data_IF_813879261538
#
_entry.id   IF_813879261538
#
_cell.length_a   1.000
_cell.length_b   1.000
_cell.length_c   1.000
_cell.angle_alpha   90.00
_cell.angle_beta   90.00
_cell.angle_gamma   90.00
#
_symmetry.space_group_name_H-M   'P 1'
#
loop_
_entity.id
_entity.type
_entity.pdbx_description
1 polymer ?
#
# COMPACT_ATOMS: atom_id res chain seq x y z
N UNK A 1 45.52 29.57 -22.65
CA UNK A 1 45.17 28.02 -21.88
C UNK A 1 44.94 28.42 -20.89
N UNK A 2 44.29 29.20 -19.82
CA UNK A 2 43.84 28.89 -18.99
C UNK A 2 42.83 29.13 -18.35
N UNK A 3 41.83 29.47 -19.50
CA UNK A 3 40.38 29.64 -19.16
C UNK A 3 39.39 28.48 -19.14
N UNK A 4 40.10 27.06 -19.87
CA UNK A 4 39.71 25.84 -20.35
C UNK A 4 40.31 24.87 -18.86
N UNK A 5 41.10 25.07 -17.98
CA UNK A 5 41.73 24.36 -16.75
C UNK A 5 40.41 24.97 -15.68
N UNK A 6 39.61 26.04 -15.73
CA UNK A 6 39.12 26.60 -14.51
C UNK A 6 37.30 25.98 -14.76
N UNK A 7 36.75 25.90 -16.03
CA UNK A 7 35.64 25.24 -16.21
C UNK A 7 35.78 23.49 -15.83
N UNK A 8 36.98 22.65 -16.05
CA UNK A 8 36.70 21.80 -15.91
C UNK A 8 36.52 21.43 -14.12
N UNK A 9 37.53 22.28 -13.62
CA UNK A 9 37.43 21.80 -12.22
C UNK A 9 35.89 22.62 -11.85
N UNK A 10 35.54 23.12 -12.05
CA UNK A 10 33.74 23.81 -11.45
C UNK A 10 33.24 22.51 -11.82
N UNK A 11 33.18 22.31 -13.14
CA UNK A 11 32.28 20.99 -13.47
C UNK A 11 32.48 19.42 -12.47
N UNK A 12 33.70 18.97 -12.44
CA UNK A 12 33.99 18.01 -11.39
C UNK A 12 33.47 18.65 -10.41
N UNK A 13 33.87 19.48 -9.45
CA UNK A 13 32.99 20.01 -8.14
C UNK A 13 31.95 19.63 -8.28
N UNK A 14 30.95 20.06 -9.34
CA UNK A 14 29.44 19.91 -9.04
C UNK A 14 29.05 18.28 -9.23
N UNK A 15 29.75 17.55 -10.01
CA UNK A 15 29.74 16.28 -10.14
C UNK A 15 30.45 15.87 -8.43
N UNK A 16 30.93 15.88 -8.16
CA UNK A 16 31.40 15.55 -6.54
C UNK A 16 29.87 15.59 -5.82
N UNK A 17 29.73 17.15 -5.70
CA UNK A 17 28.80 17.71 -5.07
C UNK A 17 27.24 16.87 -4.63
N UNK A 18 27.10 16.66 -6.15
CA UNK A 18 25.88 15.35 -6.39
C UNK A 18 25.45 14.17 -6.02
N UNK A 19 26.96 13.55 -6.37
CA UNK A 19 27.48 12.34 -5.87
C UNK A 19 27.59 11.98 -4.31
N UNK A 20 28.09 13.05 -3.41
CA UNK A 20 27.78 13.21 -1.70
C UNK A 20 26.41 13.18 -1.19
N UNK A 21 25.36 13.66 -1.95
CA UNK A 21 24.15 14.10 -1.53
C UNK A 21 22.63 12.37 -1.96
N UNK A 22 23.70 11.81 -2.89
CA UNK A 22 22.73 10.76 -3.55
C UNK A 22 22.90 9.56 -2.32
N UNK A 23 24.02 9.54 -1.77
CA UNK A 23 23.91 8.27 -0.37
C UNK A 23 23.93 8.35 1.25
N UNK A 24 23.05 9.56 1.49
CA UNK A 24 22.56 9.40 2.93
C UNK A 24 21.23 9.38 2.82
N UNK A 25 20.57 8.00 2.36
CA UNK A 25 19.31 7.33 2.92
C UNK A 25 19.60 7.48 4.62
N UNK A 26 18.63 8.42 5.27
CA UNK A 26 19.03 8.61 6.50
C UNK A 26 18.01 7.00 7.04
N UNK A 27 18.71 6.36 7.88
CA UNK A 27 18.63 5.44 8.43
C UNK A 27 17.05 5.84 9.06
N UNK A 28 15.84 4.95 7.64
CA UNK A 28 14.26 4.78 8.18
C UNK A 28 14.47 3.99 10.12
N UNK A 29 14.59 4.76 10.85
CA UNK A 29 14.29 4.94 12.14
C UNK A 29 12.88 4.54 12.01
N UNK A 30 12.81 3.18 12.25
CA UNK A 30 11.31 2.50 11.99
C UNK A 30 10.78 3.16 13.22
N UNK A 31 9.85 3.95 13.32
CA UNK A 31 9.21 4.52 14.40
C UNK A 31 8.07 3.59 14.56
N UNK A 32 7.87 2.75 15.39
CA UNK A 32 6.43 1.80 15.77
C UNK A 32 5.64 2.78 15.26
N UNK A 33 4.63 2.23 13.98
CA UNK A 33 3.24 3.21 13.27
C UNK A 33 2.28 3.23 14.33
N UNK A 34 1.83 4.97 14.49
CA UNK A 34 0.58 4.75 15.54
C UNK A 34 -0.67 3.90 14.58
N UNK A 35 -1.61 3.03 16.08
CA UNK A 35 -2.36 2.61 15.49
C UNK A 35 -3.44 3.05 14.88
N UNK A 36 -4.45 2.96 13.50
CA UNK A 36 -4.85 4.11 12.81
C UNK A 36 -6.69 3.77 12.99
N UNK A 37 -7.15 4.82 13.18
CA UNK A 37 -8.52 5.12 13.64
C UNK A 37 -9.39 4.99 12.56
N UNK A 38 -10.27 3.85 12.84
CA UNK A 38 -11.16 3.52 11.25
C UNK A 38 -11.94 5.03 11.27
N UNK A 39 -12.23 5.75 11.32
CA UNK A 39 -12.75 7.30 11.30
C UNK A 39 -11.49 7.51 10.11
N UNK A 40 -10.54 8.05 10.51
CA UNK A 40 -9.19 8.66 10.23
C UNK A 40 -8.85 8.14 8.82
N UNK A 41 -8.89 6.79 8.65
CA UNK A 41 -8.98 6.07 7.76
C UNK A 41 -9.92 5.92 5.98
N UNK A 42 -10.96 6.26 6.65
CA UNK A 42 -12.25 6.27 5.81
C UNK A 42 -12.46 7.67 5.04
N UNK A 43 -12.09 9.16 6.19
CA UNK A 43 -11.89 10.50 5.70
C UNK A 43 -10.64 10.82 4.93
N UNK A 44 -9.37 9.92 5.08
CA UNK A 44 -8.60 9.95 3.99
C UNK A 44 -8.48 9.00 2.66
N UNK A 45 -9.19 7.97 3.12
CA UNK A 45 -9.38 6.95 1.77
C UNK A 45 -10.74 7.59 0.69
N UNK A 46 -11.78 8.48 1.20
CA UNK A 46 -12.43 8.80 0.94
C UNK A 46 -12.13 10.39 0.02
N UNK A 47 -11.12 10.82 0.50
CA UNK A 47 -10.62 12.21 0.10
C UNK A 47 -10.04 11.89 -1.06
N UNK A 48 -9.09 10.65 -1.14
CA UNK A 48 -8.25 10.91 -2.18
C UNK A 48 -8.73 9.94 -3.04
N UNK A 49 -9.72 9.10 -2.92
CA UNK A 49 -10.81 8.33 -3.66
C UNK A 49 -11.22 9.79 -4.89
N UNK A 50 -11.62 11.02 -4.37
CA UNK A 50 -12.06 12.13 -5.45
C UNK A 50 -10.98 12.59 -5.78
N UNK A 51 -10.13 12.65 -5.11
CA UNK A 51 -8.60 13.20 -5.69
C UNK A 51 -7.91 13.01 -7.27
N UNK A 52 -7.83 11.47 -7.04
CA UNK A 52 -7.36 10.93 -7.83
C UNK A 52 -8.28 10.15 -8.75
N UNK A 53 -10.11 10.67 -8.72
CA UNK A 53 -10.91 10.12 -9.64
C UNK A 53 -10.97 8.75 -10.10
N UNK A 54 -10.91 7.89 -9.30
CA UNK A 54 -11.04 6.48 -9.03
C UNK A 54 -12.05 5.86 -9.22
N UNK A 55 -13.37 6.72 -8.70
CA UNK A 55 -14.68 6.48 -9.08
C UNK A 55 -14.92 5.15 -8.01
N UNK A 56 -14.49 4.09 -7.34
CA UNK A 56 -14.83 3.51 -6.40
C UNK A 56 -15.96 4.05 -5.43
N UNK A 57 -16.85 3.43 -5.05
CA UNK A 57 -18.23 3.40 -3.98
C UNK A 57 -17.29 4.30 -2.45
N UNK A 58 -17.50 5.49 -1.88
CA UNK A 58 -17.22 5.94 -1.01
C UNK A 58 -17.89 5.41 0.34
N UNK A 59 -16.73 5.10 1.20
CA UNK A 59 -17.03 4.29 2.52
C UNK A 59 -18.34 4.95 3.53
N UNK A 60 -19.14 4.99 3.76
CA UNK A 60 -20.43 5.49 4.52
C UNK A 60 -19.51 4.94 5.96
N UNK A 61 -19.68 6.18 6.62
CA UNK A 61 -19.58 5.56 8.38
C UNK A 61 -21.16 5.07 8.31
N UNK A 62 -21.53 4.26 9.04
CA UNK A 62 -22.19 3.33 9.54
C UNK A 62 -22.33 3.31 10.90
N UNK A 63 -23.78 2.95 11.46
CA UNK A 63 -23.50 2.68 12.87
C UNK A 63 -23.55 1.65 13.11
N UNK A 64 -23.73 0.66 12.29
CA UNK A 64 -23.59 -1.11 12.60
C UNK A 64 -22.61 -1.54 12.55
N UNK A 65 -22.19 -2.72 12.79
CA UNK A 65 -20.78 -3.05 12.82
C UNK A 65 -20.62 -4.19 11.38
N UNK A 66 -20.52 -3.36 10.46
CA UNK A 66 -20.81 -3.74 9.21
C UNK A 66 -18.80 -3.63 8.97
N UNK A 67 -17.89 -4.47 8.88
CA UNK A 67 -16.36 -4.70 8.78
C UNK A 67 -16.87 -4.80 7.23
N UNK A 68 -17.80 -5.22 6.47
CA UNK A 68 -17.67 -5.27 4.99
C UNK A 68 -18.30 -3.87 4.23
N UNK A 69 -17.40 -3.63 2.98
CA UNK A 69 -17.87 -2.32 1.93
C UNK A 69 -17.81 -2.76 0.32
N UNK A 70 -18.70 -2.86 -0.04
CA UNK A 70 -18.38 -3.00 -1.06
C UNK A 70 -18.05 -1.49 -2.31
N UNK A 71 -16.86 -1.73 -2.67
CA UNK A 71 -15.70 -0.49 -3.23
C UNK A 71 -16.42 -0.29 -4.94
N UNK A 72 -16.33 -1.55 -5.70
CA UNK A 72 -16.89 -2.28 -7.14
C UNK A 72 -17.20 -3.12 -7.31
N UNK A 73 -17.90 -3.48 -8.40
CA UNK A 73 -18.21 -4.68 -8.70
C UNK A 73 -17.33 -5.80 -8.82
N UNK A 74 -17.47 -6.95 -7.83
CA UNK A 74 -16.32 -8.12 -7.56
C UNK A 74 -14.87 -7.04 -6.51
N UNK A 75 -15.11 -5.70 -6.13
CA UNK A 75 -14.04 -5.18 -5.19
C UNK A 75 -14.65 -4.91 -4.10
N UNK A 76 -14.58 -5.51 -2.65
CA UNK A 76 -15.10 -5.51 -1.56
C UNK A 76 -13.70 -5.20 -0.46
N UNK A 77 -13.65 -4.55 0.54
CA UNK A 77 -12.77 -4.32 1.52
C UNK A 77 -13.78 -4.46 3.03
N UNK A 78 -13.17 -5.90 3.54
CA UNK A 78 -13.37 -5.88 4.81
C UNK A 78 -11.93 -5.27 5.94
N UNK A 79 -12.79 -4.45 6.86
CA UNK A 79 -12.16 -3.66 7.86
C UNK A 79 -12.33 -4.40 9.01
N UNK A 80 -11.19 -5.45 9.46
CA UNK A 80 -11.43 -5.71 10.78
C UNK A 80 -10.78 -4.50 12.04
N UNK A 81 -11.55 -4.58 13.30
CA UNK A 81 -11.22 -3.14 14.25
C UNK A 81 -11.62 -3.71 15.86
N UNK A 82 -10.75 -3.17 16.50
CA UNK A 82 -11.08 -3.12 17.89
C UNK A 82 -11.95 -2.18 18.47
N UNK A 83 -12.44 -2.50 20.03
CA UNK A 83 -13.10 -1.69 20.63
C UNK A 83 -12.85 -0.56 20.70
N UNK A 84 -11.40 0.02 20.46
CA UNK A 84 -10.82 1.67 20.38
C UNK A 84 -11.13 2.17 18.62
N UNK A 85 -11.94 1.46 18.41
CA UNK A 85 -11.89 1.99 16.59
C UNK A 85 -10.49 1.78 15.73
N UNK A 86 -9.58 1.09 16.24
CA UNK A 86 -8.21 1.04 15.58
C UNK A 86 -8.36 -0.43 14.55
N UNK A 87 -7.67 0.30 13.53
CA UNK A 87 -8.02 -0.75 12.19
C UNK A 87 -6.71 -1.94 13.10
N UNK A 88 -7.53 -3.19 12.75
CA UNK A 88 -6.60 -4.56 13.13
C UNK A 88 -6.31 -4.49 11.17
N UNK A 89 -6.64 -6.25 11.00
CA UNK A 89 -6.32 -6.35 9.60
C UNK A 89 -7.49 -5.58 8.59
N UNK A 90 -6.79 -5.50 7.42
CA UNK A 90 -7.40 -4.87 6.11
C UNK A 90 -7.32 -5.54 5.34
N UNK A 91 -8.37 -6.22 4.61
CA UNK A 91 -8.69 -7.39 3.51
C UNK A 91 -9.10 -7.02 2.38
N UNK A 92 -8.66 -6.09 1.16
CA UNK A 92 -9.12 -6.15 -0.07
C UNK A 92 -9.19 -7.26 -1.18
N UNK A 93 -10.38 -7.90 -1.39
CA UNK A 93 -10.61 -9.11 -2.44
C UNK A 93 -10.90 -8.55 -3.61
N UNK A 94 -10.22 -8.81 -4.39
CA UNK A 94 -11.06 -8.89 -6.16
C UNK A 94 -10.85 -9.92 -6.90
N UNK A 95 -12.10 -10.04 -6.80
CA UNK A 95 -12.84 -11.13 -8.16
C UNK A 95 -12.58 -11.09 -9.30
N UNK A 96 -11.98 -11.80 -9.72
CA UNK A 96 -11.87 -11.91 -11.39
C UNK A 96 -12.93 -12.94 -11.96
N UNK A 97 -14.28 -12.56 -11.79
CA UNK A 97 -15.82 -13.17 -12.40
C UNK A 97 -15.92 -12.65 -14.31
N UNK A 98 -15.00 -11.66 -14.16
CA UNK A 98 -15.44 -11.04 -15.73
C UNK A 98 -14.91 -11.42 -17.06
N UNK A 99 -15.44 -11.15 -18.20
CA UNK A 99 -14.72 -11.28 -19.45
C UNK A 99 -14.06 -10.15 -19.63
N UNK A 100 -13.93 -9.50 -19.02
CA UNK A 100 -12.57 -8.22 -19.02
C UNK A 100 -11.65 -8.24 -18.01
N UNK A 101 -10.51 -9.33 -17.40
CA UNK A 101 -9.97 -9.46 -16.69
C UNK A 101 -8.99 -8.15 -16.51
N UNK A 102 -8.20 -7.84 -17.67
CA UNK A 102 -6.99 -6.63 -17.65
C UNK A 102 -7.87 -5.32 -17.09
N UNK A 103 -9.22 -4.62 -17.49
CA UNK A 103 -9.77 -3.77 -17.13
C UNK A 103 -9.96 -3.55 -14.97
N UNK A 104 -10.63 -5.40 -14.59
CA UNK A 104 -10.97 -5.11 -13.53
C UNK A 104 -9.62 -5.35 -12.31
N UNK A 105 -8.35 -6.00 -13.72
CA UNK A 105 -7.10 -5.86 -12.90
C UNK A 105 -6.43 -4.44 -11.96
N UNK A 106 -7.08 -4.14 -13.25
CA UNK A 106 -6.08 -2.29 -13.30
C UNK A 106 -6.87 -1.23 -11.93
N UNK A 107 -8.64 -1.71 -11.80
CA UNK A 107 -8.95 -1.35 -11.08
C UNK A 107 -8.65 -1.72 -9.76
N UNK A 108 -8.29 -3.18 -9.26
CA UNK A 108 -7.92 -3.87 -8.07
C UNK A 108 -6.72 -2.91 -7.80
N UNK A 109 -5.38 -3.24 -8.78
CA UNK A 109 -4.52 -2.10 -8.44
C UNK A 109 -4.91 -1.13 -7.97
N UNK A 110 -5.14 -0.13 -8.35
CA UNK A 110 -6.19 1.13 -8.11
C UNK A 110 -6.17 1.10 -6.71
N UNK A 111 -7.25 0.11 -6.64
CA UNK A 111 -7.84 0.20 -5.41
C UNK A 111 -6.72 -0.40 -4.29
N UNK A 112 -5.94 -0.93 -4.20
CA UNK A 112 -4.97 -1.43 -3.27
C UNK A 112 -3.93 0.03 -2.92
N UNK A 113 -3.68 0.28 -4.22
CA UNK A 113 -2.48 1.64 -4.20
C UNK A 113 -3.64 2.49 -2.81
N UNK A 114 -4.64 2.81 -3.08
CA UNK A 114 -5.27 3.87 -2.78
C UNK A 114 -5.58 3.29 -0.89
N UNK A 115 -6.03 2.32 -0.79
CA UNK A 115 -6.49 1.48 0.61
C UNK A 115 -4.91 1.83 1.43
N UNK A 116 -3.74 0.86 0.45
CA UNK A 116 -2.36 1.70 1.59
C UNK A 116 -2.08 2.84 1.92
N UNK A 117 -2.17 4.22 0.87
CA UNK A 117 -1.93 5.02 0.91
C UNK A 117 -2.90 5.99 1.91
N UNK A 118 -4.05 5.12 2.38
CA UNK A 118 -5.19 5.57 3.31
C UNK A 118 -4.80 5.18 4.45
N UNK A 119 -4.11 3.99 4.44
CA UNK A 119 -3.67 3.29 5.71
C UNK A 119 -1.67 4.25 5.81
N UNK A 120 -1.05 3.81 4.92
CA UNK A 120 0.16 4.30 5.17
C UNK A 120 0.32 5.15 3.69
N UNK A 121 0.52 6.58 4.46
CA UNK A 121 1.27 7.60 3.46
C UNK A 121 2.55 7.24 3.13
N UNK A 122 3.72 6.21 3.82
CA UNK A 122 4.69 6.13 3.25
C UNK A 122 4.85 4.94 2.59
N UNK A 123 3.42 4.35 2.85
CA UNK A 123 3.69 2.87 1.86
C UNK A 123 3.88 3.26 -0.10
N UNK A 124 4.37 2.44 -0.57
CA UNK A 124 4.51 2.29 -2.34
C UNK A 124 4.47 1.18 -2.79
N UNK A 125 3.51 1.18 -3.44
CA UNK A 125 3.16 -0.56 -4.36
C UNK A 125 4.46 -0.90 -4.87
N UNK A 126 5.28 0.18 -5.72
CA UNK A 126 6.68 0.04 -6.00
C UNK A 126 7.74 -0.92 -5.24
N UNK A 127 7.37 -0.38 -3.88
CA UNK A 127 8.23 -0.79 -2.94
C UNK A 127 7.90 -2.39 -2.17
N UNK A 128 6.93 -2.73 -2.52
CA UNK A 128 6.23 -4.10 -2.05
C UNK A 128 6.24 -4.71 -3.57
N UNK A 129 6.43 -4.13 -4.50
CA UNK A 129 6.82 -5.42 -5.90
C UNK A 129 8.02 -5.59 -5.72
N UNK A 130 9.35 -4.41 -5.09
CA UNK A 130 10.58 -5.24 -5.19
C UNK A 130 11.18 -5.62 -4.14
N UNK A 131 10.06 -5.85 -2.64
CA UNK A 131 10.88 -6.45 -1.87
C UNK A 131 9.84 -7.86 -1.15
N UNK A 132 8.60 -7.88 -1.71
CA UNK A 132 7.92 -9.31 -1.53
C UNK A 132 8.96 -10.64 -1.76
N UNK A 133 8.29 -10.80 -0.48
CA UNK A 133 9.05 -12.36 -0.74
C UNK A 133 8.16 -13.75 -0.70
N UNK A 134 7.88 -14.25 -2.02
CA UNK A 134 6.88 -15.24 -2.21
C UNK A 134 7.38 -16.56 -1.70
N UNK A 135 5.66 -17.18 -1.14
CA UNK A 135 6.10 -18.59 -0.67
C UNK A 135 4.75 -19.10 -1.51
N UNK A 136 4.80 -20.80 -2.04
CA UNK A 136 3.13 -21.40 -2.71
C UNK A 136 3.49 -22.37 -1.79
N UNK A 137 1.96 -22.98 -1.46
CA UNK A 137 1.43 -23.57 -1.49
C UNK A 137 0.58 -24.64 -2.44
N UNK A 138 -0.18 -25.76 -2.25
CA UNK A 138 -0.74 -26.41 -3.20
C UNK A 138 -2.38 -25.83 -3.58
N UNK A 139 -2.15 -24.53 -3.39
CA UNK A 139 -3.76 -23.89 -3.10
C UNK A 139 -3.66 -22.72 -3.61
N UNK A 140 -2.68 -21.70 -2.89
CA UNK A 140 -2.88 -19.90 -3.12
C UNK A 140 -1.15 -19.94 -3.14
N UNK A 141 -0.21 -19.06 -3.92
CA UNK A 141 0.71 -18.02 -3.91
C UNK A 141 0.50 -16.98 -3.04
N UNK A 142 1.01 -16.89 -2.38
CA UNK A 142 1.30 -15.52 -0.84
C UNK A 142 2.49 -14.90 -1.24
N UNK A 143 2.58 -13.96 -1.30
CA UNK A 143 3.78 -12.85 -1.38
C UNK A 143 3.60 -11.67 -0.08
N UNK A 144 4.77 -11.24 0.71
CA UNK A 144 4.71 -11.08 1.73
C UNK A 144 6.10 -9.71 2.15
N UNK A 145 5.49 -8.47 2.90
CA UNK A 145 6.42 -7.77 2.76
C UNK A 145 6.32 -6.85 3.68
N UNK A 146 7.24 -7.13 4.66
CA UNK A 146 7.18 -6.06 5.98
C UNK A 146 7.55 -4.79 6.10
N UNK A 147 7.13 -3.36 6.46
CA UNK A 147 7.22 -2.46 6.59
C UNK A 147 6.55 -1.14 7.34
N UNK A 148 7.40 -0.57 8.01
CA UNK A 148 7.65 -0.04 9.10
C UNK A 148 6.04 -0.72 10.40
N UNK A 149 6.60 -1.52 10.56
CA UNK A 149 5.76 -2.88 11.36
C UNK A 149 4.78 -3.07 10.88
N UNK A 150 4.22 -3.06 9.55
CA UNK A 150 2.87 -3.09 9.09
C UNK A 150 3.23 -4.50 7.89
N UNK A 151 2.72 -5.55 8.40
CA UNK A 151 2.54 -6.90 6.92
C UNK A 151 1.74 -6.63 5.95
N UNK A 152 2.20 -6.31 4.78
CA UNK A 152 1.64 -6.58 3.63
C UNK A 152 1.68 -7.76 2.77
N UNK A 153 0.26 -7.91 2.91
CA UNK A 153 0.53 -9.54 2.08
C UNK A 153 -0.57 -9.63 0.84
N UNK A 154 0.29 -10.26 -0.69
CA UNK A 154 -0.86 -10.24 -1.51
C UNK A 154 -1.11 -11.94 -1.63
N UNK A 155 -2.30 -12.35 -1.65
CA UNK A 155 -2.37 -13.61 -2.34
C UNK A 155 -3.50 -13.67 -3.35
N UNK A 156 -2.84 -14.87 -4.01
CA UNK A 156 -3.51 -15.48 -5.33
C UNK A 156 -4.09 -16.92 -5.25
N UNK A 157 -5.07 -17.09 -5.84
CA UNK A 157 -5.59 -18.66 -5.80
C UNK A 157 -5.08 -18.85 -7.20
N UNK A 158 -4.52 -20.59 -7.25
CA UNK A 158 -3.76 -20.74 -7.97
C UNK A 158 -4.53 -20.43 -9.92
N UNK A 159 -5.72 -20.37 -9.73
CA UNK A 159 -6.73 -20.11 -11.34
C UNK A 159 -6.52 -18.51 -10.98
N UNK A 160 -5.62 -17.54 -10.66
CA UNK A 160 -5.58 -16.44 -10.74
C UNK A 160 -7.05 -15.78 -11.10
N UNK A 161 -8.10 -16.31 -10.00
CA UNK A 161 -9.55 -16.14 -10.35
C UNK A 161 -10.22 -14.68 -9.21
N UNK A 162 -9.10 -14.86 -7.90
CA UNK A 162 -9.16 -13.78 -6.90
C UNK A 162 -8.02 -13.58 -6.33
N UNK A 163 -7.98 -12.01 -6.39
CA UNK A 163 -6.64 -11.54 -5.68
C UNK A 163 -6.86 -10.77 -4.22
N UNK A 164 -6.56 -11.62 -3.46
CA UNK A 164 -6.56 -11.00 -1.88
C UNK A 164 -5.50 -9.79 -1.26
N UNK A 165 -5.11 -8.81 -0.86
CA UNK A 165 -4.64 -7.97 -0.64
C UNK A 165 -5.08 -7.92 0.84
N UNK A 166 -3.99 -8.08 2.27
CA UNK A 166 -3.85 -7.78 3.36
C UNK A 166 -3.20 -6.97 4.05
N UNK A 167 -3.69 -5.75 4.41
CA UNK A 167 -2.17 -4.84 5.35
C UNK A 167 -2.77 -5.40 6.69
N UNK A 168 -1.87 -5.93 7.75
CA UNK A 168 -1.55 -6.47 9.04
C UNK A 168 -0.70 -5.24 9.78
N UNK A 169 -1.05 -4.72 10.69
CA UNK A 169 -0.34 -4.16 11.49
C UNK A 169 0.09 -4.55 12.48
N UNK A 170 1.78 -4.87 12.78
CA UNK A 170 1.43 -5.37 14.50
C UNK A 170 0.61 -4.14 15.49
N UNK A 171 -0.01 -5.51 15.83
CA UNK A 171 -1.01 -4.84 16.81
C UNK A 171 0.04 -5.37 18.28
N UNK A 172 1.23 -3.87 19.25
CA UNK A 172 1.20 -4.57 19.97
C UNK A 172 0.60 -4.78 21.13
N UNK A 173 0.49 -5.94 21.83
CA UNK A 173 0.04 -6.63 22.86
C UNK A 173 -0.77 -8.28 22.86
N UNK A 174 -0.29 -9.05 21.69
CA UNK A 174 -1.16 -10.20 21.71
C UNK A 174 0.35 -11.49 21.67
N UNK A 175 0.90 -11.79 22.20
CA UNK A 175 1.41 -12.73 22.51
C UNK A 175 1.01 -13.97 23.36
#
# INVERSE_FOLDING_TARGET
>A
MQKIFITIIFIICQLISYSALALTMPPRIYKAKPSVKASDFIEKFNTLNKQYRYNLKPIKKNEESLFKYDLAPNINLTMYRSWDELIGPLELTCDQSSKNKSADMNKCQQSIQLISEAFDPDFELSDFERNKVCESTSKIKSCSYEFNEVRYTQEHDLDDQSLRFIISPRLEGVY
#
